data_IF_685316887517
#
_entry.id   IF_685316887517
#
_cell.length_a   1.000
_cell.length_b   1.000
_cell.length_c   1.000
_cell.angle_alpha   90.00
_cell.angle_beta   90.00
_cell.angle_gamma   90.00
#
_symmetry.space_group_name_H-M   'P 1'
#
loop_
_entity.id
_entity.type
_entity.pdbx_description
1 polymer ?
#
# COMPACT_ATOMS: atom_id res chain seq x y z
N UNK A 1 25.37 18.64 64.78
CA UNK A 1 23.79 19.37 63.56
C UNK A 1 24.75 19.31 61.80
N UNK A 2 25.08 18.19 61.78
CA UNK A 2 25.81 18.45 60.51
C UNK A 2 24.69 16.88 59.88
N UNK A 3 24.02 16.93 58.77
CA UNK A 3 23.32 16.23 57.74
C UNK A 3 24.03 16.35 56.71
N UNK A 4 24.09 15.04 56.22
CA UNK A 4 24.79 15.16 54.65
C UNK A 4 24.13 15.50 53.52
N UNK A 5 24.87 16.02 52.89
CA UNK A 5 24.85 16.98 51.45
C UNK A 5 25.02 16.03 50.75
N UNK A 6 24.68 15.28 50.55
CA UNK A 6 25.28 13.52 49.32
C UNK A 6 23.54 13.21 47.97
N UNK A 7 22.67 14.15 48.35
CA UNK A 7 21.56 13.58 47.50
C UNK A 7 21.45 14.45 46.07
N UNK A 8 22.22 15.76 45.98
CA UNK A 8 21.67 16.47 45.21
C UNK A 8 22.91 16.45 44.11
N UNK A 9 24.14 15.83 43.59
CA UNK A 9 24.65 15.68 42.66
C UNK A 9 24.35 14.40 42.22
N UNK A 10 23.68 13.53 42.07
CA UNK A 10 23.28 12.16 41.44
C UNK A 10 22.37 12.32 40.37
N UNK A 11 21.29 13.42 41.28
CA UNK A 11 19.67 14.38 40.46
C UNK A 11 20.80 15.06 39.34
N UNK A 12 21.49 15.92 39.65
CA UNK A 12 22.25 17.46 38.78
C UNK A 12 22.71 16.56 37.39
N UNK A 13 23.31 15.25 37.65
CA UNK A 13 23.67 14.72 36.39
C UNK A 13 22.98 13.92 35.36
N UNK A 14 22.22 13.32 35.87
CA UNK A 14 20.56 12.71 35.18
C UNK A 14 20.28 14.02 34.08
N UNK A 15 19.83 15.25 34.96
CA UNK A 15 18.87 16.26 34.05
C UNK A 15 20.06 16.62 33.20
N UNK A 16 21.60 16.86 32.84
CA UNK A 16 22.52 17.34 32.57
C UNK A 16 22.75 16.44 31.12
N UNK A 17 22.96 14.94 31.41
CA UNK A 17 23.06 13.77 30.68
C UNK A 17 21.70 13.81 29.35
N UNK A 18 20.29 13.99 30.03
CA UNK A 18 19.09 14.30 29.12
C UNK A 18 18.69 15.20 27.85
N UNK A 19 19.35 16.54 28.60
CA UNK A 19 19.38 18.17 28.14
C UNK A 19 20.58 17.63 27.02
N UNK A 20 21.58 16.82 27.27
CA UNK A 20 22.66 16.75 26.13
C UNK A 20 22.29 16.61 25.21
N UNK A 21 21.54 15.00 25.45
CA UNK A 21 21.18 14.04 24.18
C UNK A 21 19.94 15.29 23.90
N UNK A 22 18.95 15.84 24.25
CA UNK A 22 17.65 16.72 23.47
C UNK A 22 18.30 17.79 22.83
N UNK A 23 19.68 18.49 23.39
CA UNK A 23 20.36 19.16 22.30
C UNK A 23 21.35 18.49 21.27
N UNK A 24 21.69 17.22 21.31
CA UNK A 24 22.09 16.52 20.06
C UNK A 24 21.14 16.20 19.22
N UNK A 25 19.85 15.90 19.48
CA UNK A 25 18.67 15.75 18.24
C UNK A 25 19.01 16.57 18.20
N UNK A 26 18.26 17.65 18.71
CA UNK A 26 17.90 18.84 17.72
C UNK A 26 18.73 19.42 17.42
N UNK A 27 20.28 19.56 17.30
CA UNK A 27 21.55 19.74 16.26
C UNK A 27 21.52 19.08 15.15
N UNK A 28 21.34 17.73 15.52
CA UNK A 28 21.16 16.88 14.59
C UNK A 28 19.91 17.34 13.45
N UNK A 29 18.81 18.05 14.26
CA UNK A 29 17.49 18.32 13.46
C UNK A 29 17.96 19.81 12.66
N UNK A 30 19.03 20.53 13.29
CA UNK A 30 19.31 21.97 12.63
C UNK A 30 19.90 21.77 11.19
N UNK A 31 21.02 20.10 11.45
CA UNK A 31 21.53 19.79 10.35
C UNK A 31 21.38 19.20 9.30
N UNK A 32 20.06 18.87 9.12
CA UNK A 32 19.18 18.12 8.54
C UNK A 32 18.57 19.54 7.75
N UNK A 33 17.79 20.44 8.05
CA UNK A 33 17.62 21.57 7.78
C UNK A 33 18.19 22.27 6.83
N UNK A 34 19.38 22.42 6.43
CA UNK A 34 19.97 23.20 6.07
C UNK A 34 20.15 22.54 4.08
N UNK A 35 19.77 23.49 3.33
CA UNK A 35 19.89 23.13 1.49
C UNK A 35 19.20 22.21 1.03
N UNK A 36 18.14 22.20 1.12
CA UNK A 36 17.29 22.12 -0.88
C UNK A 36 17.66 23.03 -1.01
N UNK A 37 18.91 23.33 -2.38
CA UNK A 37 18.73 23.87 -3.18
C UNK A 37 18.41 23.42 -4.60
N UNK A 38 17.83 24.34 -5.31
CA UNK A 38 17.19 24.83 -6.39
C UNK A 38 17.12 23.30 -7.54
N UNK A 39 16.15 22.05 -7.10
CA UNK A 39 16.20 20.92 -7.82
C UNK A 39 15.60 21.82 -9.05
N UNK A 40 16.53 21.31 -10.53
CA UNK A 40 16.34 21.49 -11.72
C UNK A 40 14.73 20.86 -11.98
N UNK A 41 13.68 20.97 -12.90
CA UNK A 41 12.51 20.44 -12.80
C UNK A 41 12.80 19.24 -13.43
N UNK A 42 13.20 17.80 -13.05
CA UNK A 42 13.08 16.68 -13.05
C UNK A 42 11.66 16.26 -13.83
N UNK A 43 12.38 15.88 -15.20
CA UNK A 43 11.20 15.72 -16.26
C UNK A 43 10.86 14.81 -15.65
N UNK A 44 8.99 14.83 -15.30
CA UNK A 44 8.17 14.21 -14.71
C UNK A 44 8.21 12.85 -15.71
N UNK A 45 9.05 11.62 -14.84
CA UNK A 45 8.84 10.43 -15.31
C UNK A 45 7.92 9.57 -15.28
N UNK A 46 7.10 9.30 -16.68
CA UNK A 46 5.77 8.96 -16.91
C UNK A 46 5.59 7.88 -15.97
N UNK A 47 4.88 7.96 -15.11
CA UNK A 47 4.44 6.44 -14.36
C UNK A 47 3.39 5.88 -15.08
N UNK A 48 3.71 5.49 -15.82
CA UNK A 48 2.74 4.73 -16.92
C UNK A 48 3.09 3.00 -17.16
N UNK A 49 2.73 2.20 -16.05
CA UNK A 49 2.97 1.14 -15.75
C UNK A 49 1.72 0.28 -16.36
N UNK A 50 1.94 -0.95 -17.05
CA UNK A 50 3.03 -1.57 -17.55
C UNK A 50 3.93 -0.54 -18.63
N UNK A 51 5.14 -0.78 -18.92
CA UNK A 51 5.47 0.00 -19.97
C UNK A 51 5.54 -0.65 -21.26
N UNK A 52 4.63 -0.22 -21.97
CA UNK A 52 4.17 -1.09 -23.45
C UNK A 52 4.54 0.18 -24.45
N UNK A 53 4.70 -0.11 -25.72
CA UNK A 53 5.05 0.40 -26.87
C UNK A 53 3.83 0.95 -27.34
N UNK A 54 3.56 1.97 -27.96
CA UNK A 54 2.76 2.99 -28.80
C UNK A 54 1.67 2.37 -29.02
N UNK A 55 2.32 1.10 -30.03
CA UNK A 55 1.59 0.34 -30.46
C UNK A 55 0.48 -0.48 -29.69
N UNK A 56 1.27 -1.35 -28.94
CA UNK A 56 0.43 -1.69 -27.98
C UNK A 56 -0.50 -1.42 -27.14
N UNK A 57 -0.07 -0.04 -26.85
CA UNK A 57 -1.15 1.23 -25.80
C UNK A 57 -2.33 1.32 -26.65
N UNK A 58 -2.09 1.85 -27.93
CA UNK A 58 -2.97 2.03 -28.69
C UNK A 58 -4.26 1.39 -29.17
N UNK A 59 -3.13 -0.14 -29.35
CA UNK A 59 -4.20 -1.46 -29.41
C UNK A 59 -5.45 -1.58 -28.35
N UNK A 60 -4.64 -1.57 -27.15
CA UNK A 60 -5.35 -1.44 -25.86
C UNK A 60 -6.63 -0.69 -25.83
N UNK A 61 -6.21 0.74 -26.01
CA UNK A 61 -7.33 1.83 -25.62
C UNK A 61 -8.29 1.49 -26.90
N UNK A 62 -7.63 1.39 -28.19
CA UNK A 62 -8.92 0.62 -29.20
C UNK A 62 -9.91 -0.44 -28.57
N UNK A 63 -9.03 -1.26 -28.07
CA UNK A 63 -10.15 -2.71 -27.72
C UNK A 63 -11.41 -2.01 -26.52
N UNK A 64 -10.63 -1.13 -25.53
CA UNK A 64 -11.52 -0.86 -24.40
C UNK A 64 -12.56 0.24 -25.05
N UNK A 65 -11.79 0.96 -25.75
CA UNK A 65 -12.88 1.66 -26.57
C UNK A 65 -14.13 1.43 -27.58
N UNK A 66 -13.86 0.13 -27.86
CA UNK A 66 -14.65 -0.69 -28.96
C UNK A 66 -15.96 -1.12 -27.89
N UNK A 67 -15.61 -1.94 -26.73
CA UNK A 67 -16.34 -2.45 -25.74
C UNK A 67 -16.62 -1.47 -25.18
N UNK A 68 -16.43 -0.54 -24.56
CA UNK A 68 -17.29 0.26 -24.37
C UNK A 68 -18.49 1.43 -24.98
N UNK A 69 -17.81 1.35 -26.19
CA UNK A 69 -19.64 1.70 -27.52
C UNK A 69 -20.63 0.60 -27.45
N UNK A 70 -20.17 -0.77 -27.22
CA UNK A 70 -21.07 -1.35 -27.48
C UNK A 70 -21.63 -2.60 -26.29
N UNK A 71 -21.20 -2.32 -25.12
CA UNK A 71 -21.65 -3.23 -24.21
C UNK A 71 -22.36 -2.55 -23.58
N UNK A 72 -23.74 -3.03 -23.43
CA UNK A 72 -24.88 -2.35 -22.64
C UNK A 72 -24.46 -2.83 -20.83
N UNK A 73 -24.49 -2.10 -20.18
CA UNK A 73 -24.50 -2.36 -18.86
C UNK A 73 -26.07 -1.72 -18.31
N UNK A 74 -26.58 -3.00 -17.55
CA UNK A 74 -27.65 -2.97 -16.99
C UNK A 74 -27.29 -2.23 -15.59
N UNK A 75 -27.94 -0.97 -15.88
CA UNK A 75 -27.80 0.30 -14.51
C UNK A 75 -28.61 -0.53 -13.37
N UNK A 76 -28.09 -1.01 -12.35
CA UNK A 76 -28.44 -1.67 -10.86
C UNK A 76 -28.85 -0.07 -10.53
N UNK A 77 -30.01 0.51 -10.51
CA UNK A 77 -31.00 1.73 -10.32
C UNK A 77 -31.09 1.39 -8.59
N UNK A 78 -31.38 0.68 -8.31
CA UNK A 78 -31.95 0.00 -6.42
C UNK A 78 -30.52 0.01 -5.73
N UNK A 79 -29.26 -0.57 -6.05
CA UNK A 79 -28.20 -0.39 -5.15
C UNK A 79 -27.91 1.05 -4.69
N UNK A 80 -28.72 1.60 -3.48
CA UNK A 80 -28.11 2.63 -2.80
C UNK A 80 -26.55 2.68 -2.53
N UNK A 81 -26.26 1.54 -2.65
CA UNK A 81 -24.41 1.75 -2.06
C UNK A 81 -23.63 1.95 -2.88
N UNK A 82 -23.80 1.89 -4.50
CA UNK A 82 -23.24 2.11 -5.31
C UNK A 82 -23.37 3.65 -6.36
N UNK A 83 -24.27 4.18 -5.43
CA UNK A 83 -24.62 5.92 -5.80
C UNK A 83 -24.59 5.72 -7.42
N UNK A 84 -25.36 5.33 -8.25
CA UNK A 84 -25.43 5.08 -9.12
C UNK A 84 -25.15 6.35 -10.14
N UNK A 85 -26.18 7.50 -9.85
CA UNK A 85 -26.09 8.88 -10.29
C UNK A 85 -24.91 9.43 -10.04
N UNK A 86 -23.97 9.53 -9.36
CA UNK A 86 -22.54 9.93 -9.50
C UNK A 86 -21.32 8.90 -9.24
N UNK A 87 -22.00 7.76 -9.96
CA UNK A 87 -20.99 6.21 -10.01
C UNK A 87 -19.45 7.22 -11.11
N UNK A 88 -19.95 7.58 -12.20
CA UNK A 88 -19.16 7.58 -12.97
C UNK A 88 -18.45 9.21 -12.57
N UNK A 89 -18.92 10.15 -12.32
CA UNK A 89 -18.18 11.38 -11.65
C UNK A 89 -16.79 10.87 -10.59
N UNK A 90 -17.44 10.22 -9.75
CA UNK A 90 -16.57 9.53 -8.29
C UNK A 90 -15.76 9.01 -8.85
N UNK A 91 -15.76 7.74 -9.72
CA UNK A 91 -14.72 7.32 -10.47
C UNK A 91 -14.09 7.78 -11.31
N UNK A 92 -14.00 8.81 -11.84
CA UNK A 92 -13.43 9.74 -12.85
C UNK A 92 -12.51 10.78 -11.91
N UNK A 93 -12.95 11.57 -10.98
CA UNK A 93 -12.50 12.06 -9.64
C UNK A 93 -11.36 10.96 -9.21
N UNK A 94 -11.82 9.89 -8.78
CA UNK A 94 -10.66 9.00 -7.81
C UNK A 94 -9.57 8.53 -9.14
N UNK A 95 -9.78 8.93 -10.28
CA UNK A 95 -8.89 8.23 -11.28
C UNK A 95 -7.70 9.79 -11.29
N UNK A 96 -8.39 11.06 -11.10
CA UNK A 96 -7.05 11.88 -10.97
C UNK A 96 -6.47 12.03 -9.72
N UNK A 97 -6.95 11.70 -8.96
CA UNK A 97 -6.46 11.37 -7.90
C UNK A 97 -5.36 10.54 -7.26
N UNK A 98 -5.74 8.81 -7.68
CA UNK A 98 -4.83 7.84 -7.49
C UNK A 98 -3.46 8.09 -8.44
N UNK A 99 -3.41 9.46 -8.93
CA UNK A 99 -1.80 9.84 -9.70
C UNK A 99 -0.95 10.93 -8.70
N UNK A 100 -2.35 11.72 -8.01
CA UNK A 100 -1.46 12.40 -7.71
C UNK A 100 -0.28 11.83 -6.09
N UNK A 101 -1.32 11.07 -5.49
CA UNK A 101 -0.33 10.35 -3.75
C UNK A 101 0.25 9.04 -4.48
N UNK A 102 0.46 8.83 -5.65
CA UNK A 102 1.83 7.89 -5.78
C UNK A 102 3.39 7.77 -4.73
N UNK A 103 3.32 7.12 -4.46
CA UNK A 103 4.87 7.03 -3.89
C UNK A 103 5.71 6.95 -5.11
N UNK A 104 7.19 7.89 -4.98
CA UNK A 104 8.38 7.51 -5.69
C UNK A 104 8.67 5.74 -5.68
N UNK A 105 8.88 5.62 -6.97
CA UNK A 105 9.03 3.31 -6.92
C UNK A 105 10.09 3.38 -6.69
N UNK A 106 11.24 4.80 -6.61
CA UNK A 106 13.04 4.27 -6.73
C UNK A 106 13.33 5.19 -5.19
N UNK A 107 12.34 5.57 -4.46
CA UNK A 107 12.96 5.85 -3.43
C UNK A 107 13.63 5.36 -2.37
N UNK A 108 13.67 3.99 -2.47
CA UNK A 108 14.93 3.42 -2.02
C UNK A 108 16.89 3.60 -2.41
N UNK A 109 16.23 4.40 -3.34
CA UNK A 109 18.09 4.60 -4.39
C UNK A 109 18.85 6.12 -2.73
N UNK A 110 17.60 7.00 -3.16
CA UNK A 110 17.98 8.12 -1.59
C UNK A 110 17.83 7.22 -0.30
N UNK A 111 17.67 5.65 -0.01
CA UNK A 111 17.94 5.76 1.05
C UNK A 111 19.40 4.98 1.48
N UNK A 112 19.81 5.29 2.64
CA UNK A 112 21.12 5.24 3.03
C UNK A 112 21.49 3.73 3.94
N UNK A 113 20.12 3.96 5.12
CA UNK A 113 20.13 2.92 5.75
C UNK A 113 19.12 1.87 5.65
N UNK A 114 18.21 1.88 5.22
CA UNK A 114 17.29 1.07 4.47
C UNK A 114 17.16 0.37 3.43
N UNK A 115 16.62 -0.73 3.21
CA UNK A 115 15.87 -1.45 1.96
C UNK A 115 14.95 -1.87 2.05
N UNK A 116 14.26 -2.56 0.67
CA UNK A 116 12.95 -2.82 -0.06
C UNK A 116 12.79 -4.31 0.98
N UNK A 117 13.70 -4.91 1.45
CA UNK A 117 13.84 -6.33 2.37
C UNK A 117 13.04 -5.92 3.69
N UNK A 118 14.00 -4.42 4.30
CA UNK A 118 13.21 -4.22 5.58
C UNK A 118 12.08 -3.05 5.60
N UNK A 119 11.73 -2.76 4.31
CA UNK A 119 10.03 -2.25 3.84
C UNK A 119 9.52 -3.50 4.27
N UNK A 120 9.24 -4.73 3.43
CA UNK A 120 8.51 -5.60 3.18
C UNK A 120 8.43 -6.27 4.95
N UNK A 121 9.81 -6.47 5.63
CA UNK A 121 8.92 -6.87 7.02
C UNK A 121 8.72 -5.44 7.98
N UNK A 122 8.59 -3.93 7.62
CA UNK A 122 7.85 -3.48 8.38
C UNK A 122 6.31 -3.22 8.10
N UNK A 123 5.39 -3.27 6.68
CA UNK A 123 5.05 -3.94 5.93
C UNK A 123 4.04 -5.33 6.29
N UNK A 124 4.53 -5.82 6.42
CA UNK A 124 4.53 -7.58 6.81
C UNK A 124 4.11 -7.02 8.79
N UNK A 125 4.82 -6.33 9.63
CA UNK A 125 4.34 -6.06 10.84
C UNK A 125 3.50 -5.42 10.58
N UNK A 126 3.02 -4.23 10.03
CA UNK A 126 1.81 -3.24 10.21
C UNK A 126 0.54 -4.13 10.01
N UNK A 127 0.62 -5.02 8.88
CA UNK A 127 -0.79 -6.22 8.54
C UNK A 127 -1.11 -6.75 10.31
N UNK A 128 0.33 -7.42 10.86
CA UNK A 128 -0.41 -7.74 11.45
C UNK A 128 -0.54 -6.99 13.02
N UNK A 129 -0.58 -5.55 13.38
CA UNK A 129 -0.97 -4.70 13.93
C UNK A 129 -2.21 -4.67 13.78
N UNK A 130 -2.71 -4.14 12.60
CA UNK A 130 -4.14 -4.13 11.75
C UNK A 130 -4.73 -5.11 11.91
N UNK A 131 -4.45 -6.57 12.07
CA UNK A 131 -5.52 -7.37 12.24
C UNK A 131 -5.68 -7.73 13.91
N UNK A 132 -4.41 -7.01 14.70
CA UNK A 132 -4.72 -7.17 15.47
C UNK A 132 -6.00 -6.39 16.83
N UNK A 133 -5.99 -4.90 16.68
CA UNK A 133 -6.50 -3.96 16.11
C UNK A 133 -8.11 -4.40 15.74
N UNK A 134 -7.93 -4.78 15.22
CA UNK A 134 -9.30 -5.21 14.03
C UNK A 134 -9.88 -4.29 13.29
N UNK A 135 -8.75 -3.20 12.64
CA UNK A 135 -9.01 -2.17 11.76
C UNK A 135 -9.31 -2.45 10.35
N UNK A 136 -10.16 -1.51 9.58
CA UNK A 136 -10.58 -1.30 8.47
C UNK A 136 -9.62 -1.71 7.19
N UNK A 137 -9.79 -2.52 5.93
CA UNK A 137 -8.85 -2.81 5.34
C UNK A 137 -8.46 -1.49 4.83
N UNK A 138 -8.89 -0.69 4.92
CA UNK A 138 -9.12 0.69 4.34
C UNK A 138 -7.82 1.87 5.18
N UNK A 139 -7.60 1.20 6.51
CA UNK A 139 -6.57 2.03 7.02
C UNK A 139 -5.59 1.61 6.68
N UNK A 140 -5.59 0.01 6.23
CA UNK A 140 -3.71 -0.61 6.01
C UNK A 140 -3.41 0.14 4.71
N UNK A 141 -4.30 0.10 4.01
CA UNK A 141 -4.04 1.21 2.60
C UNK A 141 -2.91 1.96 2.75
N UNK A 142 -4.42 2.99 3.51
CA UNK A 142 -3.53 4.64 3.80
C UNK A 142 -2.44 4.58 4.36
N UNK A 143 -1.93 3.82 5.40
CA UNK A 143 -0.90 3.76 6.30
C UNK A 143 0.16 3.80 5.22
N UNK A 144 -0.15 2.65 4.69
CA UNK A 144 1.47 1.80 3.60
C UNK A 144 1.17 3.09 2.40
N UNK A 145 0.79 3.70 2.10
CA UNK A 145 0.85 4.68 0.66
C UNK A 145 1.54 6.00 1.94
N UNK A 146 1.38 5.99 2.72
CA UNK A 146 1.66 7.32 4.20
C UNK A 146 3.22 6.71 4.00
N UNK A 147 3.39 5.52 4.18
CA UNK A 147 4.81 5.55 4.58
C UNK A 147 5.86 5.55 3.00
N UNK A 148 4.99 5.01 2.51
CA UNK A 148 5.95 5.17 0.87
C UNK A 148 5.96 6.45 0.32
N UNK A 149 5.25 7.30 0.87
CA UNK A 149 5.00 8.84 0.30
C UNK A 149 6.15 9.39 0.92
N UNK A 150 5.96 9.13 2.47
CA UNK A 150 7.09 9.87 3.34
C UNK A 150 8.73 9.62 3.09
N UNK A 151 8.93 8.16 2.63
CA UNK A 151 9.93 7.86 2.46
C UNK A 151 10.81 8.23 0.97
N UNK A 152 9.65 8.32 0.28
CA UNK A 152 10.12 9.15 -0.57
C UNK A 152 10.40 10.88 -0.67
N UNK A 153 9.91 11.39 0.25
CA UNK A 153 10.51 12.61 0.49
C UNK A 153 11.59 12.79 1.87
N UNK A 154 12.13 11.72 2.55
CA UNK A 154 12.26 12.28 3.87
C UNK A 154 13.72 10.65 3.61
N UNK A 155 15.15 11.14 4.01
CA UNK A 155 15.72 9.76 4.27
C UNK A 155 15.60 9.44 5.92
N UNK A 156 15.61 8.17 6.07
CA UNK A 156 14.89 7.66 7.42
C UNK A 156 16.18 6.52 8.21
N UNK A 157 16.54 6.50 9.31
CA UNK A 157 17.43 5.73 9.84
C UNK A 157 16.63 4.22 10.18
N UNK A 158 17.34 3.10 9.96
CA UNK A 158 16.89 2.09 10.40
C UNK A 158 15.95 2.15 11.90
N UNK A 159 16.89 2.40 12.75
CA UNK A 159 16.24 2.73 14.23
C UNK A 159 14.79 3.46 14.43
N UNK A 160 14.42 3.93 13.04
CA UNK A 160 13.36 5.43 13.34
C UNK A 160 12.39 4.84 12.18
N UNK A 161 12.35 3.62 10.96
CA UNK A 161 11.90 3.09 10.16
C UNK A 161 10.79 2.22 10.80
N UNK A 162 9.83 1.46 12.06
CA UNK A 162 9.14 0.64 12.76
C UNK A 162 8.32 2.27 13.45
N UNK A 163 9.04 3.26 13.92
CA UNK A 163 8.63 4.34 14.22
C UNK A 163 7.53 5.62 13.30
N UNK A 164 7.97 5.56 12.29
CA UNK A 164 7.40 5.60 10.33
C UNK A 164 6.12 5.07 10.47
N UNK A 165 6.04 3.55 10.25
CA UNK A 165 5.62 2.93 10.49
C UNK A 165 3.77 3.20 11.47
N UNK A 166 4.00 3.20 12.96
CA UNK A 166 3.11 3.10 13.51
C UNK A 166 2.43 4.79 13.32
N UNK A 167 3.51 5.81 13.39
CA UNK A 167 2.78 6.89 13.07
C UNK A 167 1.84 6.72 12.01
N UNK A 168 2.56 6.34 11.13
CA UNK A 168 1.52 6.36 9.58
C UNK A 168 -0.03 5.59 9.81
N UNK A 169 0.19 4.21 10.27
CA UNK A 169 -1.34 3.61 10.81
C UNK A 169 -1.98 4.38 11.61
N UNK A 170 -1.37 5.59 12.52
CA UNK A 170 -2.22 6.45 13.46
C UNK A 170 -2.55 7.49 13.23
N UNK A 171 -1.96 8.08 12.03
CA UNK A 171 -2.64 9.06 11.48
C UNK A 171 -3.48 8.57 10.25
N UNK A 172 -3.41 6.78 9.62
CA UNK A 172 -4.55 6.72 8.86
C UNK A 172 -6.03 6.00 9.67
N UNK A 173 -5.59 5.55 10.71
CA UNK A 173 -6.20 5.19 12.01
C UNK A 173 -7.57 6.43 12.02
N UNK A 174 -6.74 7.18 12.61
CA UNK A 174 -7.88 8.92 12.32
C UNK A 174 -8.75 9.17 11.69
N UNK A 175 -8.05 9.09 10.65
CA UNK A 175 -8.73 9.27 8.98
C UNK A 175 -9.88 8.60 8.90
N UNK A 176 -9.66 7.15 8.87
CA UNK A 176 -10.57 6.09 8.61
C UNK A 176 -11.52 5.43 9.16
N UNK A 177 -10.69 4.94 10.71
CA UNK A 177 -11.98 4.59 11.76
C UNK A 177 -12.69 5.62 12.49
N UNK A 178 -13.76 4.48 13.00
CA UNK A 178 -15.00 5.90 13.72
C UNK A 178 -14.40 5.77 14.91
N UNK A 179 -13.80 4.99 15.24
CA UNK A 179 -13.07 5.12 16.85
C UNK A 179 -11.54 4.60 16.53
N UNK A 180 -11.09 5.59 16.58
CA UNK A 180 -9.38 5.44 16.44
C UNK A 180 -9.27 4.83 17.70
N UNK A 181 -8.01 4.06 17.46
CA UNK A 181 -7.38 4.04 18.68
C UNK A 181 -6.53 5.19 19.25
N UNK A 182 -6.07 4.94 21.01
CA UNK A 182 -5.72 5.94 21.26
C UNK A 182 -3.85 6.50 21.07
N UNK A 183 -3.06 7.24 20.90
CA UNK A 183 -1.77 7.49 20.64
C UNK A 183 -1.57 6.43 22.50
N UNK A 184 -1.61 5.91 23.21
CA UNK A 184 -1.28 5.31 24.57
C UNK A 184 -1.77 3.95 23.78
N UNK A 185 -2.60 3.57 23.11
CA UNK A 185 -1.95 2.37 22.56
C UNK A 185 -1.69 1.86 21.49
N UNK A 186 -1.48 2.97 21.05
CA UNK A 186 0.19 2.68 19.78
C UNK A 186 1.23 2.83 20.21
N UNK A 187 1.28 3.93 21.58
CA UNK A 187 2.70 3.53 22.36
C UNK A 187 2.71 2.06 22.96
N UNK A 188 1.44 1.05 23.20
CA UNK A 188 1.31 -0.23 23.60
C UNK A 188 1.66 -1.36 22.63
N UNK A 189 1.09 -1.12 21.57
CA UNK A 189 1.51 -2.01 20.05
C UNK A 189 3.03 -2.13 19.84
N UNK A 190 3.68 -1.21 20.60
CA UNK A 190 5.41 -0.79 19.93
C UNK A 190 6.29 -1.39 21.38
N UNK A 191 5.28 -2.00 22.24
CA UNK A 191 5.86 -2.63 23.55
C UNK A 191 6.61 -1.41 24.05
N UNK A 192 6.28 -0.27 23.76
CA UNK A 192 6.44 0.98 24.94
C UNK A 192 7.95 1.01 24.02
N UNK A 193 8.80 0.72 22.73
CA UNK A 193 9.70 0.74 21.79
C UNK A 193 9.54 2.43 21.46
N UNK A 194 8.30 3.42 21.76
CA UNK A 194 8.56 4.85 21.43
C UNK A 194 7.58 5.48 22.65
N UNK A 195 7.93 6.58 22.75
CA UNK A 195 7.38 7.17 23.61
C UNK A 195 5.93 8.01 22.93
N UNK A 196 5.27 8.72 23.52
CA UNK A 196 3.76 9.59 22.96
C UNK A 196 4.14 10.82 22.46
N UNK A 197 5.48 11.30 23.11
CA UNK A 197 5.74 12.30 22.45
C UNK A 197 6.39 12.04 20.98
N UNK A 198 7.34 10.89 20.89
CA UNK A 198 7.73 10.55 19.40
C UNK A 198 6.81 10.48 18.41
N UNK A 199 5.45 9.85 18.57
CA UNK A 199 4.67 9.57 17.85
C UNK A 199 3.91 10.76 17.45
N UNK A 200 3.73 11.60 18.51
CA UNK A 200 3.16 12.97 17.88
C UNK A 200 4.16 13.89 17.30
N UNK A 201 5.27 13.91 17.89
CA UNK A 201 6.37 14.85 16.33
C UNK A 201 6.50 13.88 15.53
N UNK A 202 6.78 12.93 15.18
CA UNK A 202 6.17 12.09 13.80
C UNK A 202 5.39 12.31 13.27
N UNK A 203 4.07 12.45 14.05
CA UNK A 203 2.68 12.78 13.53
C UNK A 203 3.15 14.22 12.55
N UNK A 204 3.40 15.57 13.25
CA UNK A 204 3.13 16.34 12.88
C UNK A 204 4.20 16.44 11.42
N UNK A 205 5.85 16.16 11.73
CA UNK A 205 6.69 16.02 10.19
C UNK A 205 5.86 15.55 9.09
N UNK A 206 5.49 13.99 9.50
CA UNK A 206 4.85 13.50 8.69
C UNK A 206 3.63 14.38 7.47
N UNK A 207 2.89 14.68 8.57
CA UNK A 207 1.18 15.53 7.59
C UNK A 207 2.07 16.85 7.43
N UNK A 208 3.50 17.49 7.69
CA UNK A 208 3.68 18.48 6.99
C UNK A 208 4.68 17.79 5.65
N UNK A 209 4.65 16.97 6.14
CA UNK A 209 5.83 16.26 4.83
C UNK A 209 5.29 15.81 3.46
N UNK A 210 3.68 15.67 3.75
CA UNK A 210 2.74 14.99 3.08
C UNK A 210 1.81 16.26 2.72
N UNK A 211 1.92 17.33 2.79
CA UNK A 211 1.19 18.77 2.87
C UNK A 211 -0.13 18.55 3.40
N UNK A 212 -0.21 17.29 4.03
CA UNK A 212 -1.80 17.33 4.43
C UNK A 212 -2.85 16.09 3.68
N UNK A 213 -2.34 15.82 2.89
CA UNK A 213 -3.10 15.11 1.74
C UNK A 213 -2.95 13.58 2.03
N UNK A 214 -3.66 13.19 3.34
CA UNK A 214 -3.77 12.16 3.51
C UNK A 214 -5.12 11.72 2.76
N UNK A 215 -6.44 11.92 2.88
CA UNK A 215 -7.52 12.05 2.09
C UNK A 215 -8.03 11.69 0.64
N UNK A 216 -6.50 11.81 0.02
CA UNK A 216 -6.66 11.93 -1.56
C UNK A 216 -6.32 10.19 -1.54
N UNK A 217 -5.62 9.27 -1.32
CA UNK A 217 -5.31 7.81 -0.99
C UNK A 217 -6.55 7.27 -1.64
N UNK A 218 -6.79 6.42 -2.80
CA UNK A 218 -8.04 5.97 -3.25
C UNK A 218 -6.95 4.47 -3.16
N UNK A 219 -8.17 3.15 -2.17
CA UNK A 219 -7.97 1.87 -1.78
C UNK A 219 -8.11 1.43 -3.27
N UNK A 220 -7.45 0.13 -3.81
CA UNK A 220 -7.67 -0.65 -4.57
C UNK A 220 -9.23 -1.62 -4.10
N UNK A 221 -9.79 -1.08 -3.06
CA UNK A 221 -11.08 -1.76 -2.63
C UNK A 221 -11.73 -0.96 -3.24
N UNK A 222 -12.01 -0.08 -3.62
CA UNK A 222 -13.22 0.81 -4.25
C UNK A 222 -12.99 0.33 -5.86
N UNK A 223 -12.27 0.03 -6.70
CA UNK A 223 -12.13 -0.16 -7.94
C UNK A 223 -12.76 -1.96 -7.97
N UNK A 224 -12.33 -2.50 -7.11
CA UNK A 224 -12.18 -3.87 -7.19
C UNK A 224 -13.83 -4.31 -7.34
N UNK A 225 -14.56 -3.23 -6.10
CA UNK A 225 -16.09 -3.45 -6.15
C UNK A 225 -16.85 -2.98 -7.63
N UNK A 226 -16.21 -1.72 -7.89
CA UNK A 226 -16.62 -1.64 -9.64
C UNK A 226 -16.52 -3.02 -10.43
N UNK A 227 -14.99 -3.41 -10.11
CA UNK A 227 -14.72 -4.91 -11.20
C UNK A 227 -15.79 -6.05 -10.88
N UNK A 228 -16.20 -6.21 -9.51
CA UNK A 228 -17.01 -6.77 -9.34
C UNK A 228 -18.22 -7.35 -10.15
N UNK A 229 -18.68 -6.27 -10.31
CA UNK A 229 -20.07 -6.25 -11.02
C UNK A 229 -20.27 -7.31 -12.55
N UNK A 230 -19.01 -7.08 -13.13
CA UNK A 230 -18.75 -8.23 -14.26
C UNK A 230 -19.14 -9.46 -14.02
N UNK A 231 -19.24 -10.38 -12.69
CA UNK A 231 -19.38 -11.60 -12.89
C UNK A 231 -20.66 -11.21 -11.63
N UNK A 232 -21.55 -10.42 -11.12
CA UNK A 232 -22.04 -10.49 -10.53
C UNK A 232 -21.91 -10.83 -8.61
N UNK A 233 -20.45 -10.22 -8.75
CA UNK A 233 -19.94 -9.84 -7.26
C UNK A 233 -19.85 -11.44 -6.27
N UNK A 234 -18.97 -12.27 -7.64
CA UNK A 234 -18.56 -13.51 -6.70
C UNK A 234 -18.09 -13.73 -5.83
N UNK A 235 -18.31 -14.69 -4.69
CA UNK A 235 -17.51 -14.17 -3.48
C UNK A 235 -16.86 -15.27 -3.56
N UNK A 236 -16.20 -16.17 -4.21
CA UNK A 236 -14.68 -16.56 -4.41
C UNK A 236 -13.51 -15.70 -5.48
N UNK A 237 -14.12 -15.28 -6.30
CA UNK A 237 -13.10 -14.42 -6.82
C UNK A 237 -12.81 -13.48 -6.08
N UNK A 238 -13.98 -12.57 -5.33
CA UNK A 238 -13.41 -11.83 -4.59
C UNK A 238 -13.11 -11.66 -3.42
N UNK A 239 -13.37 -12.95 -2.89
CA UNK A 239 -12.20 -13.04 -1.20
C UNK A 239 -10.70 -13.45 -1.87
N UNK A 240 -10.23 -14.23 -3.17
CA UNK A 240 -9.16 -14.39 -3.59
C UNK A 240 -8.57 -13.26 -3.83
N UNK A 241 -9.28 -12.25 -4.74
CA UNK A 241 -8.96 -11.11 -5.41
C UNK A 241 -8.55 -10.28 -4.39
N UNK A 242 -8.79 -10.52 -3.29
CA UNK A 242 -8.65 -9.33 -2.03
C UNK A 242 -7.09 -9.75 -1.60
N UNK A 243 -6.83 -11.16 -1.08
CA UNK A 243 -6.07 -12.04 -0.51
C UNK A 243 -4.80 -11.29 -1.69
N UNK A 244 -4.69 -11.15 -3.04
CA UNK A 244 -4.19 -11.13 -4.16
C UNK A 244 -3.37 -9.97 -4.31
N UNK A 245 -4.58 -9.01 -4.33
CA UNK A 245 -4.45 -7.34 -3.99
C UNK A 245 -3.55 -7.08 -2.85
N UNK A 246 -3.78 -7.36 -1.22
CA UNK A 246 -3.24 -7.43 -0.63
C UNK A 246 -2.09 -8.03 -0.90
N UNK A 247 -1.53 -8.82 -1.16
CA UNK A 247 -0.25 -9.21 -1.60
C UNK A 247 0.88 -8.02 -2.20
N UNK A 248 0.65 -7.71 -3.05
CA UNK A 248 0.96 -6.41 -3.88
C UNK A 248 1.20 -5.30 -2.53
N UNK A 249 1.57 -4.75 -1.87
CA UNK A 249 1.64 -3.69 -0.32
C UNK A 249 2.68 -5.02 0.10
N UNK A 250 3.39 -6.26 0.08
CA UNK A 250 4.56 -6.95 0.51
C UNK A 250 5.94 -6.37 -0.66
N UNK A 251 5.27 -6.09 -2.15
CA UNK A 251 6.28 -6.23 -2.90
C UNK A 251 6.44 -4.58 -3.60
N UNK A 252 7.76 -4.29 -3.62
CA UNK A 252 7.64 -3.08 -4.21
C UNK A 252 7.70 -2.91 -5.43
N UNK A 253 7.67 -3.80 -5.81
CA UNK A 253 7.61 -4.08 -7.93
C UNK A 253 6.30 -3.20 -8.16
N UNK A 254 4.91 -3.46 -6.85
CA UNK A 254 3.74 -2.77 -7.44
C UNK A 254 3.73 -1.32 -6.74
N UNK A 255 4.64 -0.68 -6.45
CA UNK A 255 4.85 1.03 -6.13
C UNK A 255 4.74 1.95 -7.49
N UNK A 256 5.05 1.48 -8.71
CA UNK A 256 4.32 1.90 -9.85
C UNK A 256 3.19 1.72 -10.38
N UNK A 257 2.29 1.03 -10.21
CA UNK A 257 1.12 0.78 -9.97
C UNK A 257 0.11 1.14 -9.67
N UNK A 258 -1.05 1.79 -10.73
CA UNK A 258 -1.70 2.83 -9.86
C UNK A 258 -2.95 1.69 -9.06
N UNK A 259 -3.45 2.01 -8.24
CA UNK A 259 -4.27 1.31 -7.63
C UNK A 259 -5.96 0.42 -8.12
N UNK A 260 -6.25 1.42 -9.06
CA UNK A 260 -7.04 1.05 -10.03
C UNK A 260 -6.58 -0.49 -10.98
N UNK A 261 -5.65 -0.35 -10.98
CA UNK A 261 -4.40 -1.66 -11.86
C UNK A 261 -4.05 -2.42 -11.14
N UNK A 262 -4.03 -1.93 -10.08
CA UNK A 262 -3.64 -2.82 -8.58
C UNK A 262 -4.98 -4.09 -8.63
N UNK A 263 -6.25 -3.31 -7.89
CA UNK A 263 -7.39 -3.90 -8.09
C UNK A 263 -8.19 -4.86 -9.40
N UNK A 264 -7.33 -4.69 -10.96
CA UNK A 264 -7.72 -5.22 -12.02
C UNK A 264 -7.03 -6.64 -12.57
N UNK A 265 -5.29 -6.47 -11.66
CA UNK A 265 -4.18 -7.18 -11.81
C UNK A 265 -4.96 -8.02 -10.78
N UNK A 266 -5.38 -7.84 -9.25
CA UNK A 266 -5.83 -8.85 -8.12
C UNK A 266 -7.22 -9.50 -9.04
N UNK A 267 -7.92 -9.16 -9.31
CA UNK A 267 -9.35 -9.69 -9.93
C UNK A 267 -9.05 -10.93 -11.15
N UNK A 268 -8.17 -10.13 -12.04
CA UNK A 268 -7.82 -11.03 -13.22
C UNK A 268 -7.09 -12.31 -12.85
N UNK A 269 -5.82 -11.82 -11.94
CA UNK A 269 -5.51 -12.88 -11.04
C UNK A 269 -6.61 -14.15 -10.69
N UNK A 270 -7.14 -13.72 -9.59
CA UNK A 270 -8.39 -14.77 -8.85
C UNK A 270 -8.93 -15.33 -10.00
N UNK A 271 -9.38 -14.56 -11.30
CA UNK A 271 -10.32 -15.40 -12.42
C UNK A 271 -9.41 -16.42 -13.21
N UNK A 272 -8.32 -16.51 -13.31
CA UNK A 272 -7.07 -17.03 -14.07
C UNK A 272 -6.97 -18.14 -12.97
N UNK A 273 -7.29 -18.06 -11.97
CA UNK A 273 -7.11 -19.27 -10.60
C UNK A 273 -7.95 -20.21 -10.91
N UNK A 274 -9.19 -19.31 -10.32
CA UNK A 274 -10.70 -20.12 -10.53
C UNK A 274 -11.21 -20.46 -11.97
N UNK A 275 -10.11 -20.54 -13.31
CA UNK A 275 -11.16 -21.01 -14.12
C UNK A 275 -11.65 -20.05 -15.65
N UNK A 276 -11.80 -18.95 -14.92
CA UNK A 276 -12.62 -17.24 -15.25
C UNK A 276 -11.60 -16.83 -16.57
N UNK A 277 -12.55 -16.15 -17.51
CA UNK A 277 -12.19 -15.40 -18.63
C UNK A 277 -12.19 -13.82 -18.02
N UNK A 278 -11.07 -13.50 -18.91
CA UNK A 278 -11.15 -12.11 -19.07
C UNK A 278 -11.94 -11.17 -20.12
N UNK A 279 -13.42 -11.18 -19.39
CA UNK A 279 -14.22 -11.02 -20.83
C UNK A 279 -14.79 -9.72 -20.91
N UNK A 280 -15.88 -9.26 -21.59
CA UNK A 280 -15.84 -7.82 -22.09
C UNK A 280 -16.36 -7.25 -21.34
N UNK A 281 -17.42 -7.85 -19.88
CA UNK A 281 -17.41 -7.03 -18.70
C UNK A 281 -16.69 -6.58 -18.16
N UNK A 282 -15.64 -7.77 -18.00
CA UNK A 282 -14.62 -7.32 -16.76
C UNK A 282 -13.51 -6.23 -17.67
N UNK A 283 -13.36 -6.45 -19.09
CA UNK A 283 -12.65 -4.84 -19.59
C UNK A 283 -13.60 -3.85 -19.54
N UNK A 284 -15.02 -3.35 -19.64
CA UNK A 284 -15.68 -2.40 -19.32
C UNK A 284 -15.39 -1.96 -17.77
N UNK A 285 -15.61 -2.82 -16.81
CA UNK A 285 -15.78 -2.59 -15.65
C UNK A 285 -14.18 -1.59 -15.09
N UNK A 286 -13.47 -2.13 -15.51
CA UNK A 286 -11.81 -2.40 -15.06
C UNK A 286 -11.62 -1.27 -15.49
N UNK A 287 -11.50 -0.76 -16.99
CA UNK A 287 -10.54 -0.46 -17.80
C UNK A 287 -9.39 -0.91 -18.16
N UNK A 288 -9.60 -2.37 -18.05
CA UNK A 288 -7.73 -3.11 -18.76
C UNK A 288 -8.65 -3.96 -19.19
N UNK A 289 -7.42 -4.44 -20.63
CA UNK A 289 -7.52 -5.42 -21.24
C UNK A 289 -6.86 -6.49 -20.68
N UNK A 290 -6.93 -7.68 -20.83
CA UNK A 290 -6.24 -8.86 -20.33
C UNK A 290 -4.80 -8.86 -20.62
N UNK A 291 -4.56 -8.59 -21.63
CA UNK A 291 -2.68 -8.45 -22.08
C UNK A 291 -2.32 -6.94 -20.91
N UNK A 292 -2.99 -6.63 -20.68
CA UNK A 292 -2.37 -5.40 -19.85
C UNK A 292 -1.81 -6.03 -18.04
N UNK A 293 -2.57 -6.50 -18.06
CA UNK A 293 -3.21 -7.19 -16.29
C UNK A 293 -1.57 -8.27 -16.50
N UNK A 294 -1.58 -9.21 -17.54
CA UNK A 294 -0.36 -9.73 -17.58
C UNK A 294 0.82 -10.22 -16.71
N UNK A 295 1.43 -8.70 -17.04
CA UNK A 295 3.10 -8.47 -16.46
C UNK A 295 2.66 -8.40 -14.65
N UNK A 296 1.34 -8.01 -14.46
CA UNK A 296 1.19 -8.19 -12.70
C UNK A 296 0.78 -8.97 -12.38
N UNK A 297 0.17 -10.02 -13.42
CA UNK A 297 -0.10 -11.24 -12.85
C UNK A 297 1.24 -12.30 -12.73
N UNK A 298 1.68 -11.74 -13.70
CA UNK A 298 3.20 -12.69 -13.91
C UNK A 298 4.25 -12.39 -11.96
N UNK A 299 4.39 -10.95 -11.60
CA UNK A 299 4.92 -10.75 -10.46
C UNK A 299 3.94 -11.22 -9.48
N UNK A 300 3.14 -11.37 -9.11
CA UNK A 300 2.62 -11.93 -8.31
C UNK A 300 2.39 -13.73 -8.08
N UNK A 301 2.65 -14.11 -9.34
CA UNK A 301 2.51 -15.43 -8.91
C UNK A 301 4.15 -16.07 -8.71
N UNK A 302 5.17 -14.77 -9.17
CA UNK A 302 6.70 -15.00 -8.65
C UNK A 302 6.61 -14.78 -7.72
N UNK A 303 5.84 -13.87 -6.55
CA UNK A 303 5.71 -13.13 -5.42
C UNK A 303 5.06 -14.39 -4.47
N UNK A 304 4.01 -15.16 -5.30
CA UNK A 304 3.23 -16.31 -4.26
C UNK A 304 4.54 -17.67 -3.59
N UNK A 305 5.47 -17.78 -4.92
CA UNK A 305 6.48 -19.13 -5.27
C UNK A 305 7.90 -18.69 -4.28
N UNK A 306 7.96 -17.17 -3.49
CA UNK A 306 9.33 -17.07 -3.28
C UNK A 306 9.00 -18.10 -2.17
N UNK A 307 10.49 -18.67 -1.17
CA UNK A 307 10.85 -19.16 -0.22
C UNK A 307 10.36 -18.54 0.54
N UNK A 308 9.68 -19.26 1.56
CA UNK A 308 9.13 -18.37 3.06
C UNK A 308 7.43 -17.58 2.64
N UNK A 309 7.44 -17.10 1.74
CA UNK A 309 6.33 -16.20 1.67
C UNK A 309 5.13 -17.06 2.28
N UNK A 310 4.73 -18.07 2.48
CA UNK A 310 3.53 -18.79 3.36
C UNK A 310 4.06 -18.35 4.33
N UNK A 311 5.18 -17.83 5.25
CA UNK A 311 5.13 -17.39 6.97
C UNK A 311 4.61 -15.99 7.23
N UNK A 312 4.45 -15.19 5.83
CA UNK A 312 3.74 -13.72 5.87
C UNK A 312 2.78 -13.69 6.73
N UNK A 313 2.51 -12.27 7.17
CA UNK A 313 1.60 -12.34 8.03
C UNK A 313 -0.08 -12.15 7.36
N UNK A 314 -0.03 -12.01 5.68
CA UNK A 314 -1.10 -11.68 4.87
C UNK A 314 -1.74 -13.58 4.51
N UNK A 315 -0.62 -13.99 4.33
CA UNK A 315 -1.02 -15.35 4.71
C UNK A 315 -1.51 -16.15 5.36
N UNK A 316 -1.12 -15.49 6.78
CA UNK A 316 -2.14 -16.13 8.08
C UNK A 316 -3.17 -15.84 7.93
N UNK A 317 -3.58 -14.20 7.34
CA UNK A 317 -5.11 -13.80 8.05
C UNK A 317 -5.91 -14.20 6.59
N UNK A 318 -5.81 -14.78 5.31
CA UNK A 318 -6.59 -15.33 4.69
C UNK A 318 -6.42 -17.12 4.69
N UNK A 319 -5.50 -17.74 5.17
CA UNK A 319 -5.86 -19.00 5.64
C UNK A 319 -6.66 -19.51 6.60
N UNK A 320 -7.80 -18.90 6.96
CA UNK A 320 -8.96 -18.86 7.94
C UNK A 320 -10.04 -19.34 7.13
N UNK A 321 -10.77 -20.10 7.84
CA UNK A 321 -12.05 -20.60 6.67
C UNK A 321 -12.74 -18.98 6.35
N UNK A 322 -13.01 -18.11 7.15
CA UNK A 322 -13.79 -16.81 6.33
C UNK A 322 -13.36 -15.88 5.64
N UNK A 323 -11.90 -16.32 5.26
CA UNK A 323 -11.62 -15.83 3.95
C UNK A 323 -11.73 -16.94 2.90
N UNK A 324 -12.37 -18.47 3.32
CA UNK A 324 -12.35 -19.37 2.30
C UNK A 324 -10.47 -20.12 1.92
N UNK A 325 -9.86 -19.82 3.18
CA UNK A 325 -8.36 -20.56 2.93
C UNK A 325 -7.61 -19.71 1.56
N UNK A 326 -7.72 -18.83 0.99
CA UNK A 326 -8.06 -18.59 -0.01
C UNK A 326 -6.07 -17.86 -0.34
N UNK A 327 -5.38 -18.16 0.66
CA UNK A 327 -3.67 -18.06 0.51
C UNK A 327 -3.66 -19.33 0.69
N UNK A 328 -3.66 -20.32 1.17
CA UNK A 328 -3.56 -21.51 0.69
C UNK A 328 -4.08 -22.18 -0.59
N UNK A 329 -4.50 -22.02 -0.98
CA UNK A 329 -5.31 -22.25 -2.37
C UNK A 329 -4.35 -21.33 -3.46
N UNK A 330 -3.67 -19.74 -3.39
CA UNK A 330 -3.34 -19.19 -4.19
C UNK A 330 -1.79 -19.32 -4.30
N UNK A 331 -1.29 -20.25 -2.96
CA UNK A 331 -0.02 -20.65 -3.35
C UNK A 331 0.20 -21.68 -3.99
N UNK A 332 -0.74 -22.78 -3.84
CA UNK A 332 -0.55 -24.34 -4.21
C UNK A 332 -0.88 -24.01 -5.54
N UNK A 333 -1.82 -23.05 -6.12
CA UNK A 333 -1.91 -22.54 -7.46
C UNK A 333 -1.19 -22.51 -8.18
N UNK A 334 -0.04 -21.29 -7.45
CA UNK A 334 1.01 -20.63 -8.21
C UNK A 334 2.06 -22.04 -8.22
N UNK A 335 1.97 -22.40 -7.10
CA UNK A 335 3.60 -23.71 -7.26
C UNK A 335 3.30 -24.80 -8.33
N UNK A 336 2.30 -25.19 -8.80
CA UNK A 336 1.89 -26.29 -9.82
C UNK A 336 1.95 -25.26 -11.07
N UNK A 337 1.88 -24.10 -11.54
CA UNK A 337 1.75 -23.00 -12.87
C UNK A 337 2.65 -22.31 -12.69
N UNK A 338 3.88 -22.25 -11.97
CA UNK A 338 5.22 -21.24 -12.49
C UNK A 338 5.96 -21.65 -13.54
N UNK A 339 6.01 -22.60 -14.52
CA UNK A 339 6.11 -22.91 -15.34
C UNK A 339 5.58 -22.97 -16.44
N UNK A 340 4.16 -23.14 -16.39
CA UNK A 340 3.51 -22.13 -17.23
C UNK A 340 3.39 -21.30 -17.75
N UNK A 341 3.70 -20.37 -16.43
CA UNK A 341 3.30 -18.83 -16.47
C UNK A 341 4.79 -18.69 -17.12
N UNK A 342 6.34 -19.06 -17.00
CA UNK A 342 7.32 -18.42 -17.15
C UNK A 342 7.61 -18.41 -18.36
N UNK A 343 7.35 -19.83 -18.85
CA UNK A 343 7.42 -20.26 -20.36
C UNK A 343 6.37 -19.01 -21.49
N UNK A 344 5.15 -18.51 -20.74
CA UNK A 344 4.81 -17.74 -21.49
C UNK A 344 5.62 -16.26 -21.87
N UNK A 345 6.63 -16.08 -20.38
CA UNK A 345 6.99 -15.36 -20.66
C UNK A 345 8.17 -15.29 -21.74
N UNK A 346 8.89 -16.02 -22.01
CA UNK A 346 9.80 -16.71 -23.32
C UNK A 346 9.29 -16.31 -24.27
N UNK A 347 8.52 -16.30 -25.35
CA UNK A 347 7.63 -15.97 -26.31
C UNK A 347 7.12 -14.97 -26.45
N UNK A 348 6.84 -13.62 -25.70
CA UNK A 348 6.96 -12.37 -26.12
C UNK A 348 7.94 -11.41 -25.79
N UNK A 349 9.43 -11.78 -25.47
CA UNK A 349 10.15 -10.84 -25.66
C UNK A 349 11.24 -10.59 -27.16
#
# INVERSE_FOLDING_TARGET
MEVEDHAVSDVVEQYADEAELTELSDREEELQQEEIDDEEPVAKRQRVWPEVSTVRAQRYRREFDDIKEHFHDEVDEFDTTMVSEYAEDIFEYMQELEEDVMPSPEYMDGQSEINWHMRQTLVDWLLQVHLRYHMLPETLWIAVNIVDRFLSKRVVSLLKLQLVGVTAMFIAAKYEEILAPSVEEFVFMTERGYSKEEILKGERIMLQTLDFKVSHYCSPYSWMRKISKADDYDLQTRTLSKFLTEVTLLDHRFLRVKPSLVAAVGMYTARKMLGGDWNEAFVYYSGFTEEHLQPGHKLLIEKLTEEGFNEQHVCKKYATKKFLKASLYAIEWAQLHLHETLEEMNVEC
#
